data_IF_707128925108
#
_entry.id   IF_707128925108
#
_cell.length_a   1.000
_cell.length_b   1.000
_cell.length_c   1.000
_cell.angle_alpha   90.00
_cell.angle_beta   90.00
_cell.angle_gamma   90.00
#
_symmetry.space_group_name_H-M   'P 1'
#
loop_
_entity.id
_entity.type
_entity.pdbx_description
1 polymer ?
#
# COMPACT_ATOMS: atom_id res chain seq x y z
N UNK A 1 20.68 -6.88 1.95
CA UNK A 1 19.69 -7.63 2.57
C UNK A 1 18.60 -7.72 1.08
N UNK A 2 18.60 -8.06 0.25
CA UNK A 2 17.50 -8.26 -1.08
C UNK A 2 16.76 -7.80 -1.04
N UNK A 3 16.31 -6.78 -1.57
CA UNK A 3 14.97 -5.75 -1.29
C UNK A 3 14.35 -6.19 -2.86
N UNK A 4 15.02 -6.70 -3.47
CA UNK A 4 14.58 -6.38 -5.07
C UNK A 4 15.06 -5.91 -6.44
N UNK A 5 14.83 -5.89 -7.43
CA UNK A 5 15.54 -4.91 -8.36
C UNK A 5 14.81 -3.71 -8.39
N UNK A 6 12.75 -4.47 -8.14
CA UNK A 6 11.54 -3.34 -8.39
C UNK A 6 11.73 -2.09 -7.80
N UNK A 7 11.78 -2.55 -6.30
CA UNK A 7 12.02 -1.56 -5.07
C UNK A 7 13.05 -0.32 -5.28
N UNK A 8 14.73 -1.35 -5.57
CA UNK A 8 15.70 -0.18 -5.91
C UNK A 8 15.60 0.53 -6.85
N UNK A 9 14.55 0.57 -8.05
CA UNK A 9 14.61 1.20 -9.09
C UNK A 9 13.59 2.45 -8.61
N UNK A 10 12.59 1.62 -7.91
CA UNK A 10 11.47 2.38 -7.53
C UNK A 10 12.07 3.76 -6.73
N UNK A 11 13.33 3.52 -5.44
CA UNK A 11 13.76 4.45 -4.96
C UNK A 11 14.41 5.29 -5.60
N UNK A 12 15.11 4.82 -6.54
CA UNK A 12 16.28 5.59 -7.91
C UNK A 12 16.26 7.38 -7.60
N UNK A 13 16.85 8.07 -6.93
CA UNK A 13 17.85 9.61 -7.08
C UNK A 13 16.93 9.62 -5.38
N UNK A 14 16.27 8.79 -4.52
CA UNK A 14 15.72 9.19 -3.63
C UNK A 14 17.14 9.41 -2.37
N UNK A 15 17.00 10.00 -1.08
CA UNK A 15 17.80 10.08 -0.38
C UNK A 15 17.31 9.76 0.81
N UNK A 16 15.78 9.96 0.82
CA UNK A 16 15.80 9.43 2.11
C UNK A 16 14.09 8.55 1.76
N UNK A 17 13.96 7.83 3.08
CA UNK A 17 12.57 6.85 2.71
C UNK A 17 11.34 7.15 3.81
N UNK A 18 10.04 7.16 3.53
CA UNK A 18 9.07 7.34 4.28
C UNK A 18 8.70 5.96 4.71
N UNK A 19 8.04 5.33 5.50
CA UNK A 19 7.60 3.89 6.02
C UNK A 19 6.00 4.49 6.21
N UNK A 20 5.31 3.62 5.62
CA UNK A 20 3.89 3.94 6.03
C UNK A 20 3.54 2.68 6.38
N UNK A 21 2.47 2.61 7.72
CA UNK A 21 1.87 1.02 7.57
C UNK A 21 0.50 1.65 8.61
N UNK A 22 -0.21 1.10 7.70
CA UNK A 22 -2.32 0.99 8.06
C UNK A 22 -2.82 0.10 8.49
N UNK A 23 -3.62 -0.06 8.84
CA UNK A 23 -4.90 -0.97 9.51
C UNK A 23 -6.00 -0.75 9.69
N UNK A 24 -6.95 -1.30 9.34
CA UNK A 24 -8.52 -1.53 10.15
C UNK A 24 -8.58 -1.99 11.23
N UNK A 25 -7.48 -2.63 11.49
CA UNK A 25 -7.74 -2.99 13.27
C UNK A 25 -8.39 -4.44 13.17
N UNK A 26 -8.12 -5.33 14.28
CA UNK A 26 -8.59 -6.23 14.58
C UNK A 26 -10.48 -6.70 14.40
N UNK A 27 -11.03 -5.72 14.93
CA UNK A 27 -12.82 -5.62 14.82
C UNK A 27 -13.64 -5.84 13.49
N UNK A 28 -12.57 -5.40 12.34
CA UNK A 28 -13.11 -5.64 11.03
C UNK A 28 -12.93 -7.07 10.88
N UNK A 29 -11.66 -7.66 11.10
CA UNK A 29 -11.33 -9.22 10.56
C UNK A 29 -12.51 -9.95 11.79
N UNK A 30 -13.12 -9.53 12.87
CA UNK A 30 -14.07 -10.13 13.64
C UNK A 30 -15.08 -9.96 13.24
N UNK A 31 -15.44 -8.79 12.37
CA UNK A 31 -16.95 -8.81 11.49
C UNK A 31 -16.63 -9.57 10.35
N UNK A 32 -15.55 -9.61 9.63
CA UNK A 32 -15.57 -10.55 8.83
C UNK A 32 -15.64 -11.72 8.73
N UNK A 33 -15.17 -12.22 9.89
CA UNK A 33 -15.29 -13.58 10.06
C UNK A 33 -16.90 -14.16 10.30
N UNK A 34 -17.37 -13.00 11.67
CA UNK A 34 -18.69 -13.31 11.65
C UNK A 34 -19.50 -13.79 9.93
N UNK A 35 -19.60 -12.55 9.34
CA UNK A 35 -19.96 -12.66 7.72
C UNK A 35 -19.95 -13.82 6.92
N UNK A 36 -18.59 -14.32 7.31
CA UNK A 36 -17.88 -15.92 6.57
C UNK A 36 -19.30 -16.82 7.15
N UNK A 37 -19.47 -17.05 8.02
CA UNK A 37 -20.14 -18.01 9.13
C UNK A 37 -21.59 -17.90 8.50
N UNK A 38 -22.08 -16.61 8.43
CA UNK A 38 -23.33 -16.40 8.17
C UNK A 38 -24.03 -16.57 6.29
N UNK A 39 -23.22 -16.23 5.88
CA UNK A 39 -23.57 -15.38 4.67
C UNK A 39 -21.89 -14.80 4.20
N UNK A 40 -21.69 -16.08 3.13
CA UNK A 40 -20.33 -16.21 1.92
C UNK A 40 -20.44 -14.49 1.41
N UNK A 41 -21.63 -14.37 0.76
CA UNK A 41 -21.79 -13.49 -0.33
C UNK A 41 -21.52 -12.13 -0.08
N UNK A 42 -22.16 -11.88 1.11
CA UNK A 42 -22.53 -10.62 2.09
C UNK A 42 -20.80 -10.38 2.34
N UNK A 43 -20.06 -11.52 3.16
CA UNK A 43 -18.33 -11.41 3.56
C UNK A 43 -17.62 -11.34 2.53
N UNK A 44 -18.07 -11.61 1.01
CA UNK A 44 -17.13 -11.29 -0.11
C UNK A 44 -16.82 -9.86 -0.09
N UNK A 45 -18.23 -9.69 -0.12
CA UNK A 45 -18.61 -8.04 -0.57
C UNK A 45 -17.92 -6.87 0.53
N UNK A 46 -18.13 -7.47 1.52
CA UNK A 46 -17.95 -6.82 2.77
C UNK A 46 -15.89 -6.71 2.85
N UNK A 47 -15.44 -7.81 2.48
CA UNK A 47 -14.21 -7.83 2.67
C UNK A 47 -13.53 -7.28 1.36
N UNK A 48 -14.32 -7.03 -0.04
CA UNK A 48 -13.51 -6.01 -0.77
C UNK A 48 -14.08 -4.78 -0.73
N UNK A 49 -15.04 -4.11 -0.22
CA UNK A 49 -15.52 -2.78 0.68
C UNK A 49 -14.07 -2.49 1.64
N UNK A 50 -13.31 -3.47 2.64
CA UNK A 50 -12.60 -3.16 3.50
C UNK A 50 -11.39 -3.08 2.66
N UNK A 51 -11.12 -3.88 1.62
CA UNK A 51 -9.83 -3.14 1.06
C UNK A 51 -9.51 -1.91 0.15
N UNK A 52 -11.08 -1.87 -0.50
CA UNK A 52 -11.46 -0.14 -0.60
C UNK A 52 -10.89 0.88 0.24
N UNK A 53 -11.58 0.27 1.45
CA UNK A 53 -11.69 1.42 2.20
C UNK A 53 -10.29 1.77 2.87
N UNK A 54 -9.34 0.77 3.38
CA UNK A 54 -7.69 0.96 3.28
C UNK A 54 -7.18 1.67 2.58
N UNK A 55 -7.45 1.04 1.26
CA UNK A 55 -6.43 1.85 -0.09
C UNK A 55 -7.14 3.60 0.14
N UNK A 56 -8.55 3.91 0.32
CA UNK A 56 -8.51 5.51 0.23
C UNK A 56 -8.04 6.28 1.51
N UNK A 57 -8.01 5.11 2.70
CA UNK A 57 -7.25 5.96 3.62
C UNK A 57 -5.63 6.10 3.39
N UNK A 58 -5.06 5.10 2.63
CA UNK A 58 -3.92 5.59 2.47
C UNK A 58 -3.47 6.55 1.45
N UNK A 59 -4.43 6.76 0.11
CA UNK A 59 -4.52 7.60 -0.48
C UNK A 59 -4.70 8.99 -0.40
N UNK A 60 -5.47 9.02 0.85
CA UNK A 60 -6.08 10.78 1.41
C UNK A 60 -4.56 11.12 2.28
N UNK A 61 -3.98 9.97 3.07
CA UNK A 61 -2.60 10.59 3.94
C UNK A 61 -1.62 10.71 2.79
N UNK A 62 -1.69 10.08 1.82
CA UNK A 62 -0.36 10.33 0.75
C UNK A 62 -0.48 11.56 -0.13
N UNK A 63 -1.77 11.60 -0.14
CA UNK A 63 -1.55 13.31 -1.26
C UNK A 63 -1.44 14.29 0.20
N UNK A 64 -2.15 14.19 1.58
CA UNK A 64 -1.88 14.88 2.38
C UNK A 64 -0.37 15.67 2.74
N UNK A 65 0.42 14.19 2.97
CA UNK A 65 1.45 14.37 3.38
C UNK A 65 2.48 15.05 1.81
N UNK A 66 2.01 14.32 0.44
CA UNK A 66 2.53 15.21 -0.34
C UNK A 66 2.42 16.77 -0.55
N UNK A 67 1.27 17.05 -0.36
CA UNK A 67 0.60 18.64 -0.70
C UNK A 67 1.75 19.57 0.66
N UNK A 68 1.76 18.75 1.52
CA UNK A 68 2.47 19.48 2.68
C UNK A 68 4.32 19.73 2.54
N UNK A 69 4.70 18.47 1.70
CA UNK A 69 6.39 18.35 1.60
C UNK A 69 6.82 19.66 0.07
N UNK A 70 5.29 18.80 -0.83
CA UNK A 70 6.16 19.66 -2.19
C UNK A 70 5.70 21.06 -2.14
N UNK A 71 5.15 21.95 -1.15
CA UNK A 71 5.17 23.18 -1.16
C UNK A 71 6.32 23.31 -0.30
N UNK A 72 7.52 22.69 0.47
CA UNK A 72 8.82 22.58 0.58
C UNK A 72 10.03 22.56 -0.60
N UNK A 73 9.27 22.46 -1.57
CA UNK A 73 10.65 21.24 -2.46
C UNK A 73 10.77 20.41 -2.45
N UNK A 74 10.12 19.64 -1.54
CA UNK A 74 11.09 17.82 -1.19
C UNK A 74 9.54 17.12 -2.50
N UNK A 75 10.05 16.01 -2.57
CA UNK A 75 8.92 15.21 -3.68
C UNK A 75 9.36 14.00 -2.83
N UNK A 76 8.52 13.51 -3.26
CA UNK A 76 7.96 11.99 -3.25
C UNK A 76 7.38 10.80 -4.22
N UNK A 77 7.65 9.74 -4.00
CA UNK A 77 7.16 8.63 -5.03
C UNK A 77 5.85 8.08 -4.44
N UNK A 78 5.53 7.07 -5.10
CA UNK A 78 4.12 6.65 -4.76
C UNK A 78 4.31 5.44 -3.54
N UNK A 79 3.87 4.80 -3.07
CA UNK A 79 3.94 3.63 -2.25
C UNK A 79 4.51 2.29 -2.92
N UNK A 80 5.28 1.78 -2.87
CA UNK A 80 5.76 0.29 -3.05
C UNK A 80 5.25 -0.24 -1.25
N UNK A 81 4.93 -1.44 -1.78
CA UNK A 81 4.64 -2.72 -0.98
C UNK A 81 5.49 -3.77 -1.12
N UNK A 82 5.55 -4.54 0.25
CA UNK A 82 6.71 -6.13 -0.31
C UNK A 82 5.45 -6.89 -0.90
N UNK A 83 6.11 -7.98 -0.93
CA UNK A 83 5.08 -8.65 -2.04
C UNK A 83 4.74 -8.30 -3.72
N UNK A 84 5.21 -6.95 -3.94
CA UNK A 84 4.76 -5.95 -5.18
C UNK A 84 6.35 -6.91 -5.86
N UNK A 85 6.36 -6.62 -7.50
CA UNK A 85 7.67 -7.34 -8.19
C UNK A 85 8.28 -8.66 -7.86
N UNK A 86 9.75 -8.17 -7.56
CA UNK A 86 10.35 -8.89 -6.71
C UNK A 86 10.93 -8.56 -5.80
N UNK A 87 9.82 -7.76 -5.30
CA UNK A 87 10.29 -7.88 -3.63
C UNK A 87 9.65 -8.55 -2.61
N UNK A 88 10.14 -8.97 -1.86
CA UNK A 88 9.94 -10.19 -0.63
C UNK A 88 9.09 -9.93 0.49
N UNK A 89 7.85 -10.60 0.72
CA UNK A 89 7.16 -10.30 1.98
C UNK A 89 8.12 -10.43 3.19
N UNK A 90 9.22 -11.27 3.43
CA UNK A 90 9.82 -11.18 4.82
C UNK A 90 10.51 -9.35 4.76
N UNK A 91 10.56 -8.55 3.52
CA UNK A 91 10.51 -6.93 4.02
C UNK A 91 9.86 -6.16 5.32
N UNK A 92 8.08 -7.28 5.36
CA UNK A 92 7.27 -6.80 6.23
C UNK A 92 7.72 -6.71 7.03
N UNK A 93 8.46 -7.60 7.71
CA UNK A 93 9.65 -7.43 9.39
C UNK A 93 10.33 -6.54 9.61
N UNK A 94 11.06 -6.12 8.71
CA UNK A 94 11.89 -4.75 8.39
C UNK A 94 11.13 -3.32 8.69
N UNK A 95 10.18 -3.41 7.70
CA UNK A 95 9.56 -2.62 7.92
C UNK A 95 8.26 -1.83 9.41
N UNK A 96 8.04 -3.32 9.74
CA UNK A 96 7.17 -3.52 10.94
C UNK A 96 7.84 -2.88 12.38
N UNK A 97 9.01 -3.56 11.88
CA UNK A 97 10.06 -3.04 13.25
C UNK A 97 10.87 -1.93 13.09
N UNK A 98 11.13 -1.52 11.98
CA UNK A 98 11.70 0.04 12.31
C UNK A 98 10.36 1.28 12.24
N UNK A 99 9.53 0.90 11.69
CA UNK A 99 7.99 1.90 12.01
C UNK A 99 7.20 1.49 13.44
N UNK A 100 7.83 0.30 14.19
CA UNK A 100 6.98 -0.01 15.68
C UNK A 100 5.59 -0.03 15.83
N UNK A 101 5.00 -0.76 14.63
CA UNK A 101 3.33 -0.81 14.04
C UNK A 101 2.82 -1.44 15.40
N UNK A 102 3.72 -2.18 16.16
CA UNK A 102 2.65 -3.22 16.80
C UNK A 102 2.46 -1.95 18.18
N UNK A 103 3.17 -0.93 18.73
CA UNK A 103 2.85 -0.04 19.34
C UNK A 103 1.86 1.17 18.96
N UNK A 104 2.27 1.23 17.60
CA UNK A 104 1.77 2.60 17.23
C UNK A 104 0.40 2.25 16.43
N UNK A 105 -0.20 1.33 16.20
CA UNK A 105 -1.26 0.79 15.42
C UNK A 105 -1.88 -0.87 15.33
N UNK A 106 -1.07 -1.44 16.36
CA UNK A 106 -1.66 -3.14 16.67
C UNK A 106 -0.76 -3.58 15.49
N UNK A 107 -0.19 -3.74 14.46
CA UNK A 107 0.00 -3.76 13.55
C UNK A 107 0.96 -5.11 13.34
N UNK A 108 0.96 -6.30 13.42
CA UNK A 108 2.40 -7.30 13.61
C UNK A 108 2.39 -7.96 12.23
N UNK A 109 3.31 -8.73 12.34
CA UNK A 109 3.81 -10.02 11.02
C UNK A 109 3.70 -11.43 11.64
N UNK A 110 3.05 -12.38 10.90
CA UNK A 110 3.15 -13.49 10.91
C UNK A 110 4.56 -14.33 10.44
N UNK A 111 4.84 -15.28 11.36
CA UNK A 111 5.87 -16.09 11.00
C UNK A 111 5.70 -16.37 9.13
N UNK A 112 4.75 -16.16 8.59
CA UNK A 112 5.08 -16.55 7.33
C UNK A 112 5.05 -14.75 6.28
N UNK A 113 5.68 -13.96 7.33
CA UNK A 113 5.37 -12.64 6.60
C UNK A 113 4.67 -11.85 6.19
N UNK A 114 3.04 -12.25 6.76
CA UNK A 114 1.77 -12.12 6.19
C UNK A 114 1.38 -10.91 7.39
N UNK A 115 0.82 -9.58 7.05
CA UNK A 115 0.33 -8.39 7.89
C UNK A 115 -1.06 -9.28 9.13
N UNK A 116 -0.68 -8.88 10.26
CA UNK A 116 -2.29 -9.11 10.71
C UNK A 116 -2.30 -7.92 11.92
N UNK A 117 -3.76 -7.32 12.05
CA UNK A 117 -4.78 -7.89 11.39
C UNK A 117 -5.15 -7.60 9.95
N UNK A 118 -5.74 -8.72 9.15
CA UNK A 118 -5.76 -9.50 7.66
C UNK A 118 -6.33 -7.76 6.96
N UNK A 119 -6.65 -6.82 7.19
CA UNK A 119 -7.03 -5.24 6.58
C UNK A 119 -5.61 -4.35 6.59
N UNK A 120 -5.11 -5.12 6.58
CA UNK A 120 -3.68 -3.95 6.82
C UNK A 120 -2.90 -4.27 5.58
N UNK A 121 -1.58 -3.10 5.55
CA UNK A 121 -0.74 -2.22 4.27
C UNK A 121 0.64 -2.16 4.87
N UNK A 122 1.55 -2.45 4.48
CA UNK A 122 3.23 -1.79 4.66
C UNK A 122 3.48 -0.83 3.08
N UNK A 123 4.10 0.21 3.39
CA UNK A 123 4.60 0.50 2.41
C UNK A 123 5.92 1.54 2.39
N UNK A 124 6.74 1.54 1.52
CA UNK A 124 7.96 2.69 1.28
C UNK A 124 7.74 3.62 0.70
N UNK A 125 7.92 4.81 0.57
CA UNK A 125 7.99 5.99 -0.60
C UNK A 125 9.41 6.53 -0.41
N UNK A 126 9.66 6.51 -1.83
CA UNK A 126 11.29 7.24 -1.30
C UNK A 126 10.75 9.29 -1.30
N UNK A 127 12.23 9.44 -0.83
CA UNK A 127 12.15 11.23 -0.38
C UNK A 127 12.87 11.73 -1.11
N UNK A 128 13.38 13.21 -2.15
CA UNK A 128 14.19 13.78 -2.65
C UNK A 128 13.79 14.80 -2.85
N UNK A 129 15.19 15.94 -2.41
CA UNK A 129 15.25 17.23 -3.06
C UNK A 129 14.94 17.69 -4.59
N UNK A 130 14.40 16.98 -5.10
CA UNK A 130 14.26 16.91 -6.89
C UNK A 130 13.31 16.05 -7.53
N UNK A 131 12.70 16.28 -8.16
CA UNK A 131 11.79 15.42 -9.00
C UNK A 131 12.06 13.69 -9.02
N UNK A 132 11.73 13.05 -8.72
CA UNK A 132 11.69 11.17 -8.93
C UNK A 132 11.04 10.72 -9.95
N UNK A 133 11.37 9.54 -10.32
CA UNK A 133 10.75 8.54 -11.30
C UNK A 133 9.92 7.73 -10.46
N UNK A 134 9.95 7.16 -9.35
CA UNK A 134 8.80 6.03 -8.74
C UNK A 134 7.78 7.07 -8.82
N UNK A 135 6.86 6.09 -9.35
CA UNK A 135 5.58 6.87 -10.08
C UNK A 135 4.28 6.01 -8.89
N UNK A 136 3.68 6.97 -8.83
CA UNK A 136 2.16 6.16 -8.51
C UNK A 136 1.60 4.76 -9.03
N UNK A 137 0.81 4.20 -8.44
CA UNK A 137 0.41 3.22 -9.40
C UNK A 137 -0.75 3.99 -10.17
N UNK A 138 -1.10 3.35 -10.94
CA UNK A 138 -1.74 3.94 -12.20
C UNK A 138 -1.73 3.53 -13.41
N UNK A 139 -2.93 3.80 -14.42
CA UNK A 139 -2.97 2.70 -15.91
C UNK A 139 -2.06 3.11 -16.64
N UNK A 140 -1.18 3.99 -16.43
CA UNK A 140 0.23 3.73 -17.14
C UNK A 140 1.56 3.08 -16.89
N UNK A 141 1.50 2.34 -15.53
CA UNK A 141 2.60 1.72 -15.04
C UNK A 141 1.93 0.28 -14.88
N UNK A 142 0.40 0.16 -15.10
CA UNK A 142 -0.14 -1.21 -14.87
C UNK A 142 0.13 -2.28 -15.62
N UNK A 143 1.03 -3.71 -15.11
CA UNK A 143 1.18 -4.75 -15.88
C UNK A 143 -0.26 -5.00 -16.52
N UNK A 144 -1.15 -4.67 -15.90
CA UNK A 144 -2.35 -5.08 -17.09
C UNK A 144 -3.11 -4.49 -18.08
N UNK A 145 -2.49 -3.02 -18.40
CA UNK A 145 -2.55 -2.53 -18.97
C UNK A 145 -3.06 -2.28 -20.50
N UNK A 146 -2.08 -4.00 -21.20
CA UNK A 146 -2.68 -4.46 -22.34
C UNK A 146 -3.82 -4.97 -22.21
N UNK A 147 -4.29 -5.70 -21.71
CA UNK A 147 -5.85 -6.79 -21.27
C UNK A 147 -6.53 -5.79 -20.48
N UNK A 148 -6.96 -4.99 -19.87
CA UNK A 148 -7.47 -4.65 -18.99
C UNK A 148 -8.40 -3.45 -19.55
N UNK A 149 -9.98 -4.65 -18.91
CA UNK A 149 -11.34 -4.58 -19.72
C UNK A 149 -11.54 -3.03 -19.53
N UNK A 150 -11.73 -2.48 -18.53
CA UNK A 150 -11.56 -0.96 -17.74
C UNK A 150 -10.74 0.30 -18.77
N UNK A 151 -9.74 -0.06 -19.17
CA UNK A 151 -8.81 0.75 -20.38
C UNK A 151 -9.66 0.57 -21.54
N UNK A 152 -10.23 -0.53 -21.96
CA UNK A 152 -10.81 -0.98 -23.22
C UNK A 152 -11.77 -0.32 -23.46
N UNK A 153 -12.77 0.13 -22.57
CA UNK A 153 -14.11 0.63 -22.19
C UNK A 153 -14.00 2.49 -21.91
N UNK A 154 -12.15 2.83 -21.70
CA UNK A 154 -11.92 4.28 -21.48
C UNK A 154 -11.80 5.09 -20.10
N UNK A 155 -12.50 3.44 -19.23
CA UNK A 155 -12.03 4.03 -17.98
C UNK A 155 -11.55 3.32 -17.28
N UNK A 156 -11.24 4.14 -15.76
CA UNK A 156 -10.14 3.55 -14.85
C UNK A 156 -10.71 2.20 -13.73
N UNK A 157 -10.07 1.60 -13.31
CA UNK A 157 -9.98 1.27 -12.33
C UNK A 157 -10.39 1.68 -11.18
N UNK A 158 -10.11 2.54 -11.20
CA UNK A 158 -10.01 3.65 -9.51
C UNK A 158 -10.63 4.93 -10.20
N UNK A 159 -10.81 5.70 -9.36
CA UNK A 159 -11.50 6.88 -9.26
C UNK A 159 -9.73 8.20 -9.13
N UNK A 160 -9.73 8.77 -10.03
CA UNK A 160 -8.84 10.07 -10.31
C UNK A 160 -9.61 11.33 -9.86
N UNK A 161 -10.09 11.76 -8.13
CA UNK A 161 -10.00 12.85 -7.91
C UNK A 161 -9.17 13.86 -8.17
#
# INVERSE_FOLDING_TARGET
ENCGSDLTRHLQGCDEVLLLAATLGAEVDKLLRRMELTDIALAAAADALASVLLEQVCDELENEIRAQIEAQGVFMTGRYAPGYGDCPLELNDALCLAADTVRGCGLAVTPQHLLTPRKSTTAILGIADHPVTGTRAGCATCHLKETCSFRKRGTTCFTQD
#
